data_IF_023930771355
#
_entry.id   IF_023930771355
#
_cell.length_a   1.000
_cell.length_b   1.000
_cell.length_c   1.000
_cell.angle_alpha   90.00
_cell.angle_beta   90.00
_cell.angle_gamma   90.00
#
_symmetry.space_group_name_H-M   'P 1'
#
loop_
_entity.id
_entity.type
_entity.pdbx_description
1 polymer ?
#
# COMPACT_ATOMS: atom_id res chain seq x y z
N UNK A 1 10.36 18.07 0.22
CA UNK A 1 9.92 17.07 -0.36
C UNK A 1 9.16 17.24 -1.65
N UNK A 2 9.60 16.13 -2.40
CA UNK A 2 8.44 15.78 -3.41
C UNK A 2 6.96 14.78 -3.47
N UNK A 3 6.22 15.31 -3.15
CA UNK A 3 4.83 14.92 -2.74
C UNK A 3 4.58 13.50 -4.02
N UNK A 4 4.89 13.74 -5.22
CA UNK A 4 4.86 13.00 -6.29
C UNK A 4 5.76 12.07 -6.68
N UNK A 5 6.62 11.79 -5.49
CA UNK A 5 7.97 10.72 -5.13
C UNK A 5 7.81 9.96 -4.09
N UNK A 6 7.79 8.51 -4.99
CA UNK A 6 7.82 7.13 -3.33
C UNK A 6 8.79 7.24 -3.11
N UNK A 7 9.11 7.52 -1.45
CA UNK A 7 10.34 6.92 -0.72
C UNK A 7 10.11 6.32 0.47
N UNK A 8 10.14 4.82 0.60
CA UNK A 8 9.88 3.84 1.57
C UNK A 8 10.66 4.45 2.60
N UNK A 9 10.00 3.95 3.83
CA UNK A 9 10.64 4.36 5.47
C UNK A 9 9.77 3.39 6.36
N UNK A 10 10.72 2.19 5.86
CA UNK A 10 10.51 0.56 6.55
C UNK A 10 10.00 1.00 8.07
N UNK A 11 8.84 0.48 8.97
CA UNK A 11 8.88 0.52 10.27
C UNK A 11 8.02 -0.55 10.60
N UNK A 12 8.85 -0.95 11.49
CA UNK A 12 7.42 -2.19 12.04
C UNK A 12 5.59 -2.31 12.32
N UNK A 13 6.15 -0.59 13.12
CA UNK A 13 4.54 -0.39 13.54
C UNK A 13 4.49 0.54 11.78
N UNK A 14 4.78 1.07 10.94
CA UNK A 14 4.08 1.51 9.81
C UNK A 14 3.33 0.23 9.04
N UNK A 15 4.20 -1.10 9.14
CA UNK A 15 3.91 -2.48 8.09
C UNK A 15 2.42 -3.32 8.90
N UNK A 16 2.57 -2.51 10.20
CA UNK A 16 1.47 -3.67 11.08
C UNK A 16 0.19 -2.69 11.07
N UNK A 17 0.27 -1.49 11.08
CA UNK A 17 -0.65 -0.72 10.59
C UNK A 17 -1.64 -0.77 9.25
N UNK A 18 -0.82 -0.78 8.23
CA UNK A 18 -0.84 -1.08 7.08
C UNK A 18 -1.41 -2.48 6.75
N UNK A 19 -1.23 -3.44 7.46
CA UNK A 19 -1.62 -5.08 7.12
C UNK A 19 -3.05 -5.06 8.22
N UNK A 20 -2.58 -4.53 9.42
CA UNK A 20 -4.34 -4.28 10.02
C UNK A 20 -5.60 -3.58 9.19
N UNK A 21 -5.39 -2.51 8.58
CA UNK A 21 -5.69 -1.65 7.75
C UNK A 21 -6.73 -2.68 6.50
N UNK A 22 -5.65 -3.15 5.91
CA UNK A 22 -6.00 -4.33 4.47
C UNK A 22 -6.53 -5.54 4.64
N UNK A 23 -6.44 -5.48 6.10
CA UNK A 23 -7.30 -6.94 6.81
C UNK A 23 -8.84 -6.21 6.85
N UNK A 24 -9.13 -5.79 6.61
CA UNK A 24 -10.58 -4.63 6.62
C UNK A 24 -11.63 -4.60 5.60
N UNK A 25 -10.40 -5.02 4.51
CA UNK A 25 -10.55 -4.86 3.53
C UNK A 25 -11.48 -5.83 2.41
N UNK A 26 -12.75 -6.16 1.75
CA UNK A 26 -13.03 -7.15 1.39
C UNK A 26 -12.59 -7.86 0.36
N UNK A 27 -12.18 -9.15 1.11
CA UNK A 27 -11.09 -10.20 0.11
C UNK A 27 -11.89 -10.55 -1.39
N UNK A 28 -10.92 -10.21 -2.31
CA UNK A 28 -11.13 -10.59 -3.55
C UNK A 28 -11.36 -12.23 -3.68
N UNK A 29 -10.27 -12.77 -3.33
CA UNK A 29 -10.21 -14.26 -2.97
C UNK A 29 -9.50 -15.07 -2.18
N UNK A 30 -9.34 -16.09 -2.01
CA UNK A 30 -8.06 -16.68 -0.79
C UNK A 30 -6.84 -16.49 -1.11
N UNK A 31 -6.93 -16.39 -1.90
CA UNK A 31 -5.34 -15.89 -2.31
C UNK A 31 -4.92 -14.84 -1.77
N UNK A 32 -5.39 -13.67 -1.37
CA UNK A 32 -5.71 -12.38 -1.04
C UNK A 32 -5.52 -12.47 0.83
N UNK A 33 -6.16 -12.56 1.05
CA UNK A 33 -6.44 -13.80 2.28
C UNK A 33 -5.22 -14.00 3.47
N UNK A 34 -4.77 -15.55 2.06
CA UNK A 34 -3.56 -15.83 2.85
C UNK A 34 -2.27 -15.10 2.72
N UNK A 35 -1.90 -13.93 1.73
CA UNK A 35 -0.83 -13.33 1.25
C UNK A 35 -0.94 -12.31 2.68
N UNK A 36 -2.15 -11.69 3.17
CA UNK A 36 -2.28 -10.71 4.22
C UNK A 36 -1.85 -11.31 5.54
N UNK A 37 -2.23 -12.68 5.83
CA UNK A 37 -1.93 -13.60 6.67
C UNK A 37 -0.35 -14.06 7.28
N UNK A 38 0.13 -14.39 5.94
CA UNK A 38 1.57 -14.47 5.41
C UNK A 38 2.32 -13.51 5.94
N UNK A 39 2.08 -12.25 5.13
CA UNK A 39 2.93 -11.02 5.80
C UNK A 39 2.89 -10.47 7.18
N UNK A 40 1.65 -11.11 8.05
CA UNK A 40 1.37 -10.43 9.29
C UNK A 40 2.43 -11.27 9.86
N UNK A 41 2.38 -12.57 9.90
CA UNK A 41 2.99 -13.70 10.91
C UNK A 41 4.57 -13.31 10.26
N UNK A 42 4.98 -12.78 9.38
CA UNK A 42 6.34 -12.30 9.36
C UNK A 42 7.05 -11.07 9.39
N UNK A 43 5.87 -10.09 10.49
CA UNK A 43 6.25 -8.75 10.72
C UNK A 43 7.58 -8.54 11.15
N UNK A 44 7.68 -9.13 12.20
CA UNK A 44 9.38 -9.03 12.31
C UNK A 44 10.35 -9.42 11.37
N UNK A 45 10.18 -9.83 10.44
CA UNK A 45 11.36 -10.31 9.51
C UNK A 45 11.75 -9.50 8.46
N UNK A 46 10.13 -8.59 8.05
CA UNK A 46 9.57 -7.93 6.98
C UNK A 46 10.91 -6.42 6.94
N UNK A 47 10.91 -5.90 8.06
CA UNK A 47 11.79 -5.01 8.07
C UNK A 47 13.10 -5.36 7.36
N UNK A 48 13.44 -6.33 7.36
CA UNK A 48 15.11 -6.77 7.05
C UNK A 48 14.78 -7.12 5.66
N UNK A 49 13.71 -7.90 5.50
CA UNK A 49 13.28 -8.22 4.13
C UNK A 49 13.65 -6.94 3.20
N UNK A 50 12.65 -6.04 3.31
CA UNK A 50 12.12 -5.02 2.74
C UNK A 50 13.75 -4.11 2.66
N UNK A 51 14.38 -3.74 3.99
CA UNK A 51 15.38 -2.78 3.65
C UNK A 51 16.53 -3.53 2.97
N UNK A 52 16.60 -4.75 3.20
CA UNK A 52 17.63 -5.49 1.80
C UNK A 52 17.43 -4.98 0.58
N UNK A 53 16.01 -5.55 0.28
CA UNK A 53 15.57 -5.45 -0.88
C UNK A 53 15.58 -3.83 -1.91
N UNK A 54 15.42 -2.75 -0.76
CA UNK A 54 15.79 -1.42 -0.82
C UNK A 54 17.12 -0.93 -1.67
N UNK A 55 17.51 -2.04 -1.10
CA UNK A 55 19.15 -1.71 -1.03
C UNK A 55 20.00 -2.16 -2.44
N UNK A 56 18.77 -3.77 -2.74
CA UNK A 56 19.28 -4.18 -4.02
C UNK A 56 18.57 -4.39 -5.24
N UNK A 57 16.94 -3.67 -4.93
CA UNK A 57 16.63 -3.73 -6.54
C UNK A 57 16.50 -2.38 -6.72
N UNK A 58 15.78 -2.20 -7.84
CA UNK A 58 15.86 -0.28 -8.13
C UNK A 58 14.66 -0.30 -8.04
N UNK A 59 13.91 0.96 -8.04
CA UNK A 59 12.73 1.15 -7.05
C UNK A 59 12.09 2.20 -8.06
N UNK A 60 12.60 1.98 -9.16
CA UNK A 60 11.48 3.19 -10.45
C UNK A 60 10.37 1.95 -10.37
N UNK A 61 10.01 0.52 -10.53
CA UNK A 61 8.96 0.37 -10.20
C UNK A 61 7.68 0.80 -9.56
N UNK A 62 8.45 1.07 -8.31
CA UNK A 62 7.55 1.65 -7.30
C UNK A 62 6.66 2.94 -7.15
N UNK A 63 8.49 3.64 -7.67
CA UNK A 63 7.91 5.01 -7.54
C UNK A 63 6.80 5.43 -9.12
N UNK A 64 6.73 4.62 -9.83
CA UNK A 64 5.99 4.87 -11.27
C UNK A 64 4.63 4.23 -10.42
N UNK A 65 4.45 3.10 -10.05
CA UNK A 65 3.03 2.43 -9.19
C UNK A 65 2.21 3.22 -8.77
N UNK A 66 3.22 4.09 -7.61
CA UNK A 66 2.56 5.14 -6.73
C UNK A 66 2.45 6.34 -7.78
N UNK A 67 2.97 6.71 -8.21
CA UNK A 67 1.82 7.68 -9.51
C UNK A 67 1.11 7.57 -9.81
N UNK A 68 0.82 6.63 -10.56
CA UNK A 68 -0.10 5.89 -11.24
C UNK A 68 -1.19 5.55 -10.12
N UNK A 69 -1.19 5.10 -8.88
CA UNK A 69 -2.14 5.03 -8.54
C UNK A 69 -2.55 6.55 -7.61
N UNK A 70 -1.97 7.90 -7.57
CA UNK A 70 -2.20 8.87 -6.85
C UNK A 70 -2.92 9.39 -8.47
N UNK A 71 -2.52 9.54 -9.61
CA UNK A 71 -2.82 10.08 -10.66
C UNK A 71 -4.59 9.47 -11.08
N UNK A 72 -4.74 8.56 -10.48
CA UNK A 72 -6.31 7.33 -10.88
C UNK A 72 -6.88 7.92 -9.99
N UNK A 73 -6.41 8.47 -8.77
CA UNK A 73 -7.80 9.29 -7.36
C UNK A 73 -7.55 10.70 -7.51
N UNK A 74 -6.83 11.45 -8.41
CA UNK A 74 -7.26 12.80 -8.55
C UNK A 74 -8.41 13.08 -8.74
N UNK A 75 -9.53 12.67 -9.35
CA UNK A 75 -10.62 13.08 -9.11
C UNK A 75 -11.61 12.89 -8.06
N UNK A 76 -11.04 12.73 -6.66
CA UNK A 76 -11.27 12.36 -5.44
C UNK A 76 -11.07 13.47 -4.66
N UNK A 77 -10.30 14.40 -5.65
CA UNK A 77 -9.99 15.78 -4.39
C UNK A 77 -11.52 16.38 -3.77
N UNK A 78 -12.27 16.53 -4.98
CA UNK A 78 -13.88 16.87 -4.44
C UNK A 78 -14.29 16.69 -3.12
N UNK A 79 -14.14 15.24 -2.77
CA UNK A 79 -14.09 14.40 -1.64
C UNK A 79 -12.96 13.92 0.13
N UNK A 80 -12.20 13.91 -0.56
CA UNK A 80 -11.08 13.83 0.17
C UNK A 80 -9.77 14.58 0.01
N UNK A 81 -9.15 15.20 0.97
CA UNK A 81 -7.95 16.07 1.41
C UNK A 81 -6.91 15.49 -0.03
N UNK A 82 -6.06 16.01 0.01
CA UNK A 82 -4.89 15.87 -1.11
C UNK A 82 -4.07 14.65 -0.07
N UNK A 83 -3.90 15.02 1.02
CA UNK A 83 -3.13 14.25 1.93
C UNK A 83 -3.66 13.06 2.03
N UNK A 84 -4.89 12.41 1.87
CA UNK A 84 -5.49 11.57 2.08
C UNK A 84 -5.50 11.06 0.86
N UNK A 85 -5.35 11.44 -0.35
CA UNK A 85 -5.26 10.28 -1.48
C UNK A 85 -3.77 10.15 -1.60
N UNK A 86 -2.55 11.17 -1.21
CA UNK A 86 -1.27 10.79 -1.04
C UNK A 86 -1.27 9.58 -0.04
N UNK A 87 -2.04 9.93 1.20
CA UNK A 87 -1.44 8.50 2.00
C UNK A 87 -1.87 6.79 1.44
N UNK A 88 -3.16 7.11 0.94
CA UNK A 88 -3.47 6.23 0.25
C UNK A 88 -2.76 5.25 -1.06
N UNK A 89 -2.39 6.49 -1.77
CA UNK A 89 -0.88 5.78 -2.84
C UNK A 89 -0.01 5.60 -2.42
N UNK A 90 0.45 5.96 -0.98
CA UNK A 90 1.69 5.58 -0.29
C UNK A 90 1.47 4.08 0.19
N UNK A 91 0.21 3.94 0.87
CA UNK A 91 -0.18 2.27 1.70
C UNK A 91 -0.35 1.55 -0.04
N UNK A 92 -0.54 1.54 -0.87
CA UNK A 92 -0.93 0.83 -2.10
C UNK A 92 0.94 0.55 -2.68
N UNK A 93 1.90 1.86 -2.43
CA UNK A 93 2.92 1.37 -2.96
C UNK A 93 3.65 0.70 -1.97
N UNK A 94 3.29 0.80 -0.63
CA UNK A 94 4.24 -0.13 0.42
C UNK A 94 3.55 -1.51 0.47
N UNK A 95 2.66 -1.63 0.00
CA UNK A 95 1.76 -3.51 0.25
C UNK A 95 2.73 -3.98 -0.77
N UNK A 96 2.84 -3.07 -2.07
CA UNK A 96 3.63 -4.04 -3.41
C UNK A 96 4.74 -3.91 -3.08
N UNK A 97 5.50 -3.15 -2.09
CA UNK A 97 7.14 -3.32 -1.86
C UNK A 97 7.24 -4.50 -0.94
N UNK A 98 5.95 -4.52 0.43
CA UNK A 98 6.13 -5.49 1.30
C UNK A 98 5.92 -7.05 0.32
N UNK A 99 5.14 -7.14 -0.04
CA UNK A 99 4.70 -8.61 -0.95
C UNK A 99 5.98 -8.79 -1.63
N UNK A 100 6.26 -7.73 -2.53
CA UNK A 100 7.64 -7.97 -3.46
C UNK A 100 8.56 -8.45 -2.80
N UNK A 101 9.32 -7.95 -1.60
CA UNK A 101 9.85 -8.37 -0.86
C UNK A 101 10.19 -9.76 -0.10
N UNK A 102 8.78 -10.36 -0.25
CA UNK A 102 8.94 -11.58 0.64
C UNK A 102 8.43 -12.17 -0.56
N UNK A 103 7.69 -12.45 -1.73
CA UNK A 103 7.61 -13.20 -2.45
C UNK A 103 8.26 -13.14 -3.99
N UNK A 104 8.56 -11.77 -4.16
CA UNK A 104 9.25 -12.02 -5.32
C UNK A 104 8.10 -11.06 -6.72
N UNK A 105 8.49 -10.80 -7.96
CA UNK A 105 7.26 -11.11 -9.03
C UNK A 105 6.78 -9.72 -8.79
N UNK A 106 7.41 -8.65 -8.89
CA UNK A 106 6.29 -6.94 -8.27
C UNK A 106 5.12 -6.59 -9.37
N UNK A 107 5.61 -7.50 -10.64
CA UNK A 107 4.53 -6.59 -11.34
C UNK A 107 3.33 -7.53 -10.91
N UNK A 108 3.64 -8.73 -10.58
CA UNK A 108 2.53 -9.91 -10.04
C UNK A 108 1.70 -9.47 -8.97
N UNK A 109 2.24 -8.59 -7.84
CA UNK A 109 1.75 -7.93 -6.30
C UNK A 109 1.49 -6.82 -7.17
N UNK A 110 1.62 -5.85 -8.26
CA UNK A 110 1.03 -4.73 -8.42
C UNK A 110 -0.62 -5.81 -9.43
N UNK A 111 -0.54 -6.28 -9.91
CA UNK A 111 -2.01 -6.78 -10.55
C UNK A 111 -2.97 -7.28 -9.62
N UNK A 112 -2.33 -7.76 -8.73
CA UNK A 112 -3.41 -8.93 -6.92
C UNK A 112 -3.85 -7.61 -6.56
N UNK A 113 -2.79 -6.33 -6.15
CA UNK A 113 -3.24 -5.20 -5.26
C UNK A 113 -4.69 -4.62 -5.95
N UNK A 114 -4.42 -4.00 -7.73
CA UNK A 114 -5.11 -3.59 -8.65
C UNK A 114 -6.50 -4.89 -8.18
N UNK A 115 -6.50 -5.57 -8.27
CA UNK A 115 -7.71 -6.43 -8.14
C UNK A 115 -8.51 -6.59 -6.67
N UNK A 116 -7.74 -6.17 -5.91
CA UNK A 116 -8.32 -6.05 -4.68
C UNK A 116 -8.77 -4.94 -4.05
N UNK A 117 -8.16 -3.88 -4.51
CA UNK A 117 -8.19 -2.35 -3.96
C UNK A 117 -8.68 -1.42 -5.36
N UNK A 118 -7.83 -0.88 -6.58
CA UNK A 118 -8.21 -0.40 -7.07
C UNK A 118 -9.63 -0.69 -7.59
N UNK A 119 -10.17 -2.08 -8.06
CA UNK A 119 -11.47 -2.41 -9.04
C UNK A 119 -12.07 -2.22 -8.15
N UNK A 120 -12.28 -2.01 -6.36
CA UNK A 120 -13.28 -2.38 -5.58
C UNK A 120 -13.71 -0.83 -5.08
N UNK A 121 -14.79 -0.37 -5.94
CA UNK A 121 -15.05 1.18 -5.13
C UNK A 121 -15.16 0.97 -3.31
N UNK A 122 -16.08 0.08 -2.54
CA UNK A 122 -15.99 0.37 -1.42
C UNK A 122 -14.38 -0.22 -0.58
N UNK A 123 -13.72 -0.84 -1.13
CA UNK A 123 -12.20 -0.76 -0.76
C UNK A 123 -11.77 0.01 -0.71
N UNK A 124 -11.56 1.19 -1.70
CA UNK A 124 -10.71 2.37 -2.07
C UNK A 124 -11.71 3.37 -0.87
N UNK A 125 -12.86 3.53 -0.95
CA UNK A 125 -13.72 4.21 -0.23
C UNK A 125 -13.28 4.13 1.70
N UNK A 126 -13.31 2.66 1.46
CA UNK A 126 -12.41 2.61 3.05
C UNK A 126 -11.49 3.16 3.28
N UNK A 127 -10.36 2.59 2.88
CA UNK A 127 -9.12 3.29 2.81
C UNK A 127 -8.85 4.39 2.92
N UNK A 128 -9.36 5.43 1.75
CA UNK A 128 -9.43 6.99 2.00
C UNK A 128 -10.27 7.50 2.79
N UNK A 129 -11.61 6.92 3.37
CA UNK A 129 -12.13 6.96 4.53
C UNK A 129 -11.66 6.96 5.46
N UNK A 130 -10.32 5.77 5.91
CA UNK A 130 -9.46 5.86 7.14
C UNK A 130 -8.44 6.39 7.51
N UNK A 131 -7.89 7.20 6.20
CA UNK A 131 -7.09 8.25 6.02
C UNK A 131 -7.68 9.74 6.70
N UNK A 132 -8.23 9.86 5.79
CA UNK A 132 -9.61 11.19 6.23
C UNK A 132 -10.13 11.34 7.66
N UNK A 133 -10.17 10.20 7.82
CA UNK A 133 -10.52 10.57 9.74
C UNK A 133 -9.20 10.72 10.25
N UNK A 134 -8.37 9.94 9.71
CA UNK A 134 -7.07 10.23 11.08
C UNK A 134 -6.50 11.87 11.25
N UNK A 135 -6.40 12.36 9.64
CA UNK A 135 -6.72 13.89 9.87
C UNK A 135 -7.45 14.69 10.71
N UNK A 136 -8.61 14.21 11.16
CA UNK A 136 -9.38 14.81 12.30
C UNK A 136 -8.87 14.66 13.53
N UNK A 137 -8.69 13.82 13.90
CA UNK A 137 -7.60 12.76 15.10
C UNK A 137 -6.55 13.48 15.96
N UNK A 138 -5.79 13.99 14.54
CA UNK A 138 -4.44 14.74 14.17
C UNK A 138 -4.83 16.17 15.24
#
# INVERSE_FOLDING_TARGET
PNLFQYTPKPSKQSFKELLDLYKQTEPIDENWTAQVNTLSSKLDQLITFVQTYIQQEDMSLFNKVYQYILYRQIDMLSDYSLESILAYAKSGADYILIASALEGQPLKQVARWSQQIEYDEDNVALLLQHYEAQLIIE
#
